data_IF_656315227665
#
_entry.id   IF_656315227665
#
_cell.length_a   1.000
_cell.length_b   1.000
_cell.length_c   1.000
_cell.angle_alpha   90.00
_cell.angle_beta   90.00
_cell.angle_gamma   90.00
#
_symmetry.space_group_name_H-M   'P 1'
#
loop_
_entity.id
_entity.type
_entity.pdbx_description
1 polymer ?
#
# COMPACT_ATOMS: atom_id res chain seq x y z
N UNK A 1 16.30 53.45 -2.12
CA UNK A 1 14.89 53.29 -2.44
C UNK A 1 15.00 51.67 -3.19
N UNK A 2 16.09 50.93 -2.66
CA UNK A 2 16.45 49.64 -3.71
C UNK A 2 15.85 48.52 -2.48
N UNK A 3 15.81 48.84 -1.12
CA UNK A 3 15.99 47.49 -0.01
C UNK A 3 14.49 46.88 0.06
N UNK A 4 12.72 48.40 -0.12
CA UNK A 4 11.91 47.56 -0.37
C UNK A 4 11.55 46.92 -1.43
N UNK A 5 12.23 46.93 -2.77
CA UNK A 5 11.66 46.08 -3.87
C UNK A 5 12.83 44.59 -3.52
N UNK A 6 13.07 44.16 -3.05
CA UNK A 6 14.37 42.57 -2.65
C UNK A 6 13.12 42.29 -1.58
N UNK A 7 12.78 42.73 -1.02
CA UNK A 7 11.90 41.99 0.10
C UNK A 7 10.71 41.95 -0.60
N UNK A 8 9.90 42.36 -1.03
CA UNK A 8 9.03 41.88 -1.77
C UNK A 8 9.23 40.65 -3.00
N UNK A 9 10.51 40.55 -3.57
CA UNK A 9 10.59 39.97 -4.99
C UNK A 9 10.99 38.62 -3.42
N UNK A 10 11.17 37.89 -2.85
CA UNK A 10 11.50 36.96 -1.85
C UNK A 10 10.18 36.35 -1.40
N UNK A 11 9.41 37.44 -0.98
CA UNK A 11 8.38 37.17 -0.45
C UNK A 11 7.38 36.40 -1.60
N UNK A 12 7.40 37.32 -2.72
CA UNK A 12 6.71 36.70 -4.33
C UNK A 12 7.36 34.95 -4.80
N UNK A 13 8.46 34.71 -4.27
CA UNK A 13 9.31 33.46 -4.67
C UNK A 13 8.73 32.30 -3.56
N UNK A 14 8.68 32.84 -2.32
CA UNK A 14 8.39 31.46 -1.25
C UNK A 14 7.25 31.63 -1.67
N UNK A 15 5.91 32.61 -2.09
CA UNK A 15 4.48 32.27 -2.31
C UNK A 15 4.43 31.58 -3.87
N UNK A 16 5.10 31.40 -4.57
CA UNK A 16 4.56 30.78 -5.75
C UNK A 16 5.36 29.23 -5.65
N UNK A 17 6.02 29.09 -4.72
CA UNK A 17 6.70 27.81 -4.45
C UNK A 17 5.70 26.75 -3.81
N UNK A 18 5.09 27.18 -3.14
CA UNK A 18 3.44 26.91 -2.24
C UNK A 18 2.85 26.53 -3.20
N UNK A 19 2.08 26.72 -4.20
CA UNK A 19 0.73 26.02 -4.95
C UNK A 19 1.80 25.45 -5.71
N UNK A 20 2.91 25.26 -5.81
CA UNK A 20 3.37 23.78 -6.83
C UNK A 20 2.82 22.20 -6.77
N UNK A 21 2.12 22.43 -5.18
CA UNK A 21 1.54 20.88 -5.02
C UNK A 21 -0.05 20.40 -5.08
N UNK A 22 -0.48 20.86 -6.09
CA UNK A 22 -1.69 20.02 -6.80
C UNK A 22 -1.72 20.25 -8.21
N UNK A 23 -0.60 19.61 -8.80
CA UNK A 23 -0.61 19.43 -10.32
C UNK A 23 -1.31 17.58 -10.03
N UNK A 24 -2.34 17.92 -10.11
CA UNK A 24 -3.60 16.63 -10.63
C UNK A 24 -2.43 16.40 -12.12
N UNK A 25 -1.73 15.37 -11.73
CA UNK A 25 -1.47 14.24 -12.65
C UNK A 25 -2.49 13.78 -13.21
N UNK A 26 -2.59 14.45 -14.87
CA UNK A 26 -3.50 13.61 -15.39
C UNK A 26 -2.97 12.34 -15.74
N UNK A 27 -2.72 11.78 -15.00
CA UNK A 27 -2.26 10.13 -15.20
C UNK A 27 -3.66 9.16 -15.21
N UNK A 28 -3.96 8.12 -15.99
CA UNK A 28 -5.44 7.15 -15.77
C UNK A 28 -5.79 7.09 -14.28
N UNK A 29 -6.42 7.54 -13.99
CA UNK A 29 -7.58 6.76 -12.80
C UNK A 29 -6.55 5.55 -12.05
N UNK A 30 -6.18 5.59 -10.71
CA UNK A 30 -5.37 4.03 -10.47
C UNK A 30 -6.33 3.13 -10.39
N UNK A 31 -7.76 2.96 -10.24
CA UNK A 31 -8.36 2.10 -10.88
C UNK A 31 -9.36 2.43 -11.87
N UNK A 32 -9.32 1.73 -13.05
CA UNK A 32 -10.09 2.07 -13.92
C UNK A 32 -11.68 1.47 -13.49
N UNK A 33 -12.60 2.19 -13.96
CA UNK A 33 -14.25 2.02 -14.10
C UNK A 33 -14.87 0.67 -14.42
N UNK A 34 -13.93 0.73 -15.47
CA UNK A 34 -14.16 -0.90 -16.21
C UNK A 34 -13.63 -2.08 -15.62
N UNK A 35 -12.53 -1.64 -15.11
CA UNK A 35 -11.83 -3.25 -13.81
C UNK A 35 -13.49 -3.39 -12.63
N UNK A 36 -13.85 -2.30 -12.10
CA UNK A 36 -14.86 -1.91 -11.15
C UNK A 36 -16.32 -2.78 -11.56
N UNK A 37 -16.19 -2.84 -12.66
CA UNK A 37 -17.35 -3.10 -13.20
C UNK A 37 -17.35 -5.38 -12.99
N UNK A 38 -16.39 -5.62 -13.75
CA UNK A 38 -16.40 -6.44 -13.05
C UNK A 38 -15.95 -7.36 -11.95
N UNK A 39 -15.74 -6.75 -10.99
CA UNK A 39 -15.46 -7.12 -8.96
C UNK A 39 -16.79 -7.21 -8.69
N UNK A 40 -16.89 -7.92 -8.26
CA UNK A 40 -18.56 -8.50 -7.57
C UNK A 40 -18.48 -7.55 -6.05
N UNK A 41 -17.07 -7.30 -5.22
CA UNK A 41 -17.26 -6.32 -4.05
C UNK A 41 -16.45 -5.93 -4.03
N UNK A 42 -15.64 -4.67 -3.66
CA UNK A 42 -14.89 -4.51 -3.27
C UNK A 42 -14.34 -3.68 -1.86
N UNK A 43 -13.25 -4.07 -0.97
CA UNK A 43 -12.90 -3.47 0.49
C UNK A 43 -11.72 -3.33 0.59
N UNK A 44 -11.78 -2.88 1.98
CA UNK A 44 -10.30 -2.67 2.70
C UNK A 44 -9.31 -1.18 1.80
N UNK A 45 -9.68 -0.26 1.34
CA UNK A 45 -9.07 0.37 0.01
C UNK A 45 -8.09 1.35 1.17
N UNK A 46 -6.85 1.02 0.52
CA UNK A 46 -5.72 1.58 1.22
C UNK A 46 -4.88 2.66 0.19
N UNK A 47 -4.09 3.47 0.13
CA UNK A 47 -2.93 4.26 -0.36
C UNK A 47 -1.93 4.28 0.53
N UNK A 48 -0.63 4.60 -0.52
CA UNK A 48 0.69 4.66 0.54
C UNK A 48 0.78 6.15 0.83
N UNK A 49 1.45 6.26 1.93
CA UNK A 49 1.79 7.30 2.01
C UNK A 49 2.15 8.91 1.59
N UNK A 50 2.87 8.30 0.38
CA UNK A 50 3.52 8.85 -0.43
C UNK A 50 2.46 9.09 -1.91
N UNK A 51 1.52 8.33 -1.91
CA UNK A 51 0.74 8.22 -2.91
C UNK A 51 0.80 7.62 -4.11
N UNK A 52 1.89 6.86 -4.37
CA UNK A 52 2.56 6.22 -5.34
C UNK A 52 2.09 4.66 -5.55
N UNK A 53 1.27 3.96 -4.57
CA UNK A 53 0.91 2.39 -4.35
C UNK A 53 -0.76 2.76 -3.75
N UNK A 54 -1.41 2.09 -4.67
CA UNK A 54 -2.93 1.40 -4.17
C UNK A 54 -2.92 -0.09 -3.40
N UNK A 55 -3.68 -0.38 -2.14
CA UNK A 55 -4.26 -1.39 -2.35
C UNK A 55 -5.83 -1.70 -1.96
N UNK A 56 -6.12 -2.88 -2.72
CA UNK A 56 -7.51 -3.22 -2.23
C UNK A 56 -7.93 -4.49 -1.99
N UNK A 57 -8.75 -5.02 -1.32
CA UNK A 57 -9.73 -6.61 -1.23
C UNK A 57 -10.59 -6.31 -2.93
N UNK A 58 -10.91 -7.64 -3.55
CA UNK A 58 -11.92 -7.68 -4.10
C UNK A 58 -12.10 -9.08 -3.64
N UNK A 59 -13.42 -9.62 -3.33
CA UNK A 59 -14.12 -9.90 -2.87
C UNK A 59 -15.25 -10.90 -3.82
N UNK A 60 -15.19 -12.15 -3.95
CA UNK A 60 -16.43 -13.06 -5.01
C UNK A 60 -16.05 -13.43 -6.21
N UNK A 61 -14.72 -13.52 -6.56
CA UNK A 61 -14.18 -13.41 -7.67
C UNK A 61 -14.08 -15.17 -7.73
N UNK A 62 -13.53 -15.57 -6.81
CA UNK A 62 -13.01 -16.70 -6.12
C UNK A 62 -13.58 -17.35 -5.34
N UNK A 63 -14.43 -18.61 -5.53
CA UNK A 63 -15.54 -18.68 -4.06
C UNK A 63 -14.53 -18.83 -3.07
N UNK A 64 -14.91 -18.85 -1.80
CA UNK A 64 -14.22 -19.35 -0.47
C UNK A 64 -12.37 -18.18 -0.08
N UNK A 65 -12.61 -17.76 -0.91
CA UNK A 65 -11.24 -16.23 -0.83
C UNK A 65 -11.64 -15.29 -1.55
N UNK A 66 -10.18 -14.37 -1.11
CA UNK A 66 -10.24 -12.97 -1.53
C UNK A 66 -9.14 -12.84 -1.88
N UNK A 67 -9.08 -12.04 -3.14
CA UNK A 67 -7.77 -11.33 -3.59
C UNK A 67 -7.36 -10.07 -3.26
N UNK A 68 -6.16 -9.66 -3.09
CA UNK A 68 -5.45 -8.59 -2.37
C UNK A 68 -5.10 -8.15 -3.63
N UNK A 69 -5.61 -6.72 -4.26
CA UNK A 69 -5.03 -6.21 -5.15
C UNK A 69 -4.05 -4.92 -5.14
N UNK A 70 -2.80 -5.15 -5.53
CA UNK A 70 -2.03 -4.15 -5.34
C UNK A 70 -1.34 -3.28 -6.64
N UNK A 71 -1.47 -1.99 -6.97
CA UNK A 71 -0.87 -1.10 -8.31
C UNK A 71 -0.18 -0.33 -7.96
N UNK A 72 0.52 -0.18 -8.76
CA UNK A 72 1.53 1.31 -8.85
C UNK A 72 0.48 2.32 -9.32
N UNK A 73 0.22 3.34 -9.36
CA UNK A 73 -0.64 4.87 -9.79
C UNK A 73 0.13 4.92 -10.96
N UNK A 74 1.79 5.28 -10.64
CA UNK A 74 2.01 5.86 -11.95
C UNK A 74 3.32 4.47 -12.62
N UNK A 75 3.26 3.79 -12.31
CA UNK A 75 4.04 2.35 -12.40
C UNK A 75 2.83 1.65 -13.62
N UNK A 76 3.50 1.19 -14.74
CA UNK A 76 2.53 0.15 -15.13
C UNK A 76 2.85 -1.54 -14.49
N UNK A 77 2.13 -1.77 -13.25
CA UNK A 77 2.40 -3.22 -12.76
C UNK A 77 1.65 -3.34 -11.38
N UNK A 78 0.94 -4.16 -11.32
CA UNK A 78 -0.03 -4.31 -10.73
C UNK A 78 0.26 -6.45 -10.29
N UNK A 79 0.16 -6.65 -9.02
CA UNK A 79 -0.31 -7.89 -8.53
C UNK A 79 -1.01 -8.29 -7.66
N UNK A 80 -1.57 -9.33 -7.65
CA UNK A 80 -2.90 -10.21 -7.18
C UNK A 80 -2.22 -11.29 -6.51
N UNK A 81 -2.55 -11.35 -4.95
CA UNK A 81 -2.57 -12.03 -4.26
C UNK A 81 -4.12 -13.12 -3.51
N UNK A 82 -3.90 -14.41 -3.97
CA UNK A 82 -5.32 -14.94 -3.68
C UNK A 82 -5.00 -15.52 -2.17
N UNK A 83 -6.06 -15.03 -1.24
CA UNK A 83 -6.02 -15.65 -0.08
C UNK A 83 -6.58 -15.87 0.45
N UNK A 84 -6.90 -17.68 0.83
CA UNK A 84 -8.32 -18.43 1.30
C UNK A 84 -9.09 -17.86 2.38
N UNK A 85 -10.27 -18.18 2.47
CA UNK A 85 -11.35 -17.72 3.38
C UNK A 85 -11.36 -18.39 4.59
N UNK A 86 -11.51 -19.65 5.89
CA UNK A 86 -12.31 -18.34 6.89
C UNK A 86 -11.27 -17.65 7.57
N UNK A 87 -9.85 -17.05 8.27
CA UNK A 87 -9.05 -17.09 9.05
C UNK A 87 -8.97 -15.59 9.78
N UNK A 88 -8.67 -14.77 9.37
CA UNK A 88 -8.90 -13.38 9.54
C UNK A 88 -9.41 -12.18 9.02
N UNK A 89 -10.12 -10.93 9.21
CA UNK A 89 -9.95 -10.00 8.31
C UNK A 89 -8.92 -9.56 7.59
N UNK A 90 -8.97 -9.77 6.01
CA UNK A 90 -7.73 -9.24 5.59
C UNK A 90 -6.86 -7.81 5.76
N UNK A 91 -5.86 -8.33 6.29
CA UNK A 91 -5.00 -7.02 7.01
C UNK A 91 -4.03 -7.18 6.10
N UNK A 92 -3.57 -5.82 5.73
CA UNK A 92 -2.39 -5.43 5.11
C UNK A 92 -2.17 -3.97 5.47
N UNK A 93 -1.17 -3.07 5.31
CA UNK A 93 -0.58 -2.01 5.21
C UNK A 93 1.19 -1.53 4.78
N UNK A 94 0.97 -0.18 4.20
CA UNK A 94 1.84 0.36 3.53
C UNK A 94 3.02 0.24 4.92
N UNK A 95 4.32 0.06 4.44
CA UNK A 95 5.78 0.29 5.67
C UNK A 95 5.91 1.77 5.65
N UNK A 96 5.96 2.77 6.46
CA UNK A 96 6.21 4.03 6.61
C UNK A 96 7.04 4.98 5.78
N UNK A 97 8.25 3.86 5.36
CA UNK A 97 9.25 4.29 4.23
C UNK A 97 8.59 4.14 2.63
N UNK A 98 7.30 3.72 2.54
CA UNK A 98 6.95 3.12 1.06
C UNK A 98 7.65 2.41 0.71
N UNK A 99 8.79 1.47 1.12
CA UNK A 99 9.45 0.33 0.00
C UNK A 99 8.62 -0.87 0.35
N UNK A 100 8.01 -1.18 1.38
CA UNK A 100 7.11 -2.13 1.66
C UNK A 100 5.63 -2.63 1.73
N UNK A 101 4.57 -3.20 1.34
CA UNK A 101 3.79 -3.93 1.66
C UNK A 101 3.98 -5.34 2.10
N UNK A 102 2.74 -4.96 3.26
CA UNK A 102 2.75 -6.24 4.60
C UNK A 102 1.40 -6.71 4.59
N UNK A 103 1.45 -8.11 4.01
CA UNK A 103 0.21 -8.85 4.41
C UNK A 103 -0.13 -10.07 4.50
N UNK A 104 -1.37 -10.34 5.46
CA UNK A 104 -1.40 -11.66 6.26
C UNK A 104 -1.98 -12.71 5.11
N UNK A 105 -1.44 -13.82 5.04
CA UNK A 105 -1.56 -15.25 4.07
C UNK A 105 -1.80 -16.68 5.16
N UNK A 106 -2.92 -16.82 5.56
CA UNK A 106 -3.08 -17.46 6.51
C UNK A 106 -2.43 -17.40 8.22
N UNK A 107 -1.38 -17.80 8.20
CA UNK A 107 -0.47 -17.89 9.89
C UNK A 107 0.87 -16.78 9.11
N UNK A 108 1.03 -16.78 8.09
CA UNK A 108 2.19 -16.12 7.59
C UNK A 108 2.01 -15.00 7.53
N UNK A 109 3.31 -13.78 8.03
CA UNK A 109 3.39 -12.73 7.51
C UNK A 109 4.10 -12.80 6.17
N UNK A 110 3.95 -12.19 5.27
CA UNK A 110 4.38 -11.62 3.77
C UNK A 110 4.95 -10.19 3.34
N UNK A 111 5.72 -9.76 2.98
CA UNK A 111 5.99 -8.47 2.34
C UNK A 111 6.72 -8.35 0.71
N UNK A 112 5.76 -7.38 0.19
CA UNK A 112 6.01 -7.37 -1.27
C UNK A 112 7.20 -6.05 -1.28
N UNK A 113 8.47 -6.31 -1.82
CA UNK A 113 9.19 -4.80 -2.05
C UNK A 113 8.29 -4.10 -3.48
N UNK A 114 8.19 -2.98 -3.03
CA UNK A 114 7.37 -2.14 -3.76
C UNK A 114 8.60 -1.43 -5.07
N UNK A 115 9.59 -1.37 -5.10
CA UNK A 115 10.41 -1.12 -5.76
C UNK A 115 10.60 -1.98 -6.88
N UNK A 116 11.16 -3.52 -6.54
CA UNK A 116 11.85 -4.29 -7.06
C UNK A 116 10.79 -5.64 -7.73
N UNK A 117 9.20 -4.90 -7.00
CA UNK A 117 8.26 -6.16 -7.00
C UNK A 117 8.41 -7.35 -6.80
N UNK A 118 8.98 -8.04 -6.15
CA UNK A 118 9.37 -9.05 -5.66
C UNK A 118 8.86 -9.51 -4.05
N UNK A 119 8.08 -10.78 -3.78
CA UNK A 119 7.58 -11.31 -2.94
C UNK A 119 8.91 -11.68 -2.46
N UNK A 120 9.10 -11.13 -0.22
CA UNK A 120 9.61 -11.86 0.12
C UNK A 120 8.69 -12.88 1.27
N UNK A 121 8.33 -14.63 1.51
CA UNK A 121 8.07 -15.12 2.41
C UNK A 121 8.22 -15.18 3.49
N UNK A 122 8.08 -14.56 4.27
CA UNK A 122 8.51 -15.48 5.93
C UNK A 122 7.54 -16.03 6.27
N UNK A 123 7.51 -17.29 6.10
CA UNK A 123 6.78 -18.26 6.69
C UNK A 123 7.17 -17.95 8.62
N UNK A 124 6.13 -17.76 9.29
CA UNK A 124 6.10 -17.42 10.16
C UNK A 124 5.53 -18.53 11.46
N UNK A 125 6.66 -19.45 11.15
CA UNK A 125 6.56 -21.41 12.48
C UNK A 125 6.71 -20.20 13.37
N UNK A 126 5.81 -19.63 14.40
CA UNK A 126 6.28 -18.93 16.18
C UNK A 126 4.61 -18.78 16.59
N UNK A 127 4.39 -20.12 17.65
CA UNK A 127 4.21 -20.11 18.49
C UNK A 127 4.44 -20.86 19.53
N UNK A 128 4.74 -22.32 18.56
CA UNK A 128 4.97 -23.39 19.94
C UNK A 128 6.41 -23.10 20.29
N UNK A 129 7.45 -22.75 19.84
CA UNK A 129 8.66 -23.14 20.31
C UNK A 129 9.43 -21.74 21.00
N UNK A 130 8.99 -20.71 21.49
CA UNK A 130 9.44 -19.49 22.18
C UNK A 130 8.40 -19.62 23.78
N UNK A 131 7.62 -20.57 23.62
CA UNK A 131 7.53 -20.73 25.31
C UNK A 131 7.92 -22.03 26.01
N UNK A 132 8.40 -22.71 25.53
CA UNK A 132 8.97 -23.77 25.71
C UNK A 132 10.49 -23.15 26.68
N UNK A 133 11.14 -21.88 26.08
CA UNK A 133 11.84 -21.36 26.60
C UNK A 133 12.10 -20.55 27.61
N UNK A 134 10.84 -19.86 27.91
CA UNK A 134 10.51 -19.04 29.19
C UNK A 134 10.08 -19.74 30.43
N UNK A 135 9.52 -21.07 30.22
CA UNK A 135 8.94 -21.57 31.56
C UNK A 135 9.81 -22.87 31.68
N UNK A 136 11.36 -23.33 31.30
CA UNK A 136 12.45 -24.21 31.77
C UNK A 136 13.00 -23.92 33.21
N UNK A 137 13.16 -23.49 33.59
CA UNK A 137 13.63 -22.55 34.76
C UNK A 137 12.98 -21.82 35.68
N UNK A 138 12.01 -22.91 36.36
CA UNK A 138 11.44 -22.79 37.37
C UNK A 138 11.93 -24.31 38.74
#
# INVERSE_FOLDING_TARGET
MCLKYILTIIVAFYFTSSIAQTGLQTGKPALDFKSVLIWPKLDNPCISRDGRYMACTIKGIVKDSCTILIKGILKKWERKFIVPKPIFSVTYFFSRDNRRFLYQDGLSLNYLDLQKNIITKKCFLLISNIRKKQWGNG
#
